data_IF_999209891339
#
_entry.id   IF_999209891339
#
_cell.length_a   1.000
_cell.length_b   1.000
_cell.length_c   1.000
_cell.angle_alpha   90.00
_cell.angle_beta   90.00
_cell.angle_gamma   90.00
#
_symmetry.space_group_name_H-M   'P 1'
#
loop_
_entity.id
_entity.type
_entity.pdbx_description
1 polymer ?
#
# COMPACT_ATOMS: atom_id res chain seq x y z
N UNK A 1 -15.22 -2.53 15.01
CA UNK A 1 -15.83 -1.65 15.99
C UNK A 1 -16.92 -0.93 14.79
N UNK A 2 -17.10 -0.10 13.65
CA UNK A 2 -17.70 0.73 12.79
C UNK A 2 -18.52 -0.36 11.94
N UNK A 3 -17.97 -1.25 11.60
CA UNK A 3 -18.74 -2.37 10.71
C UNK A 3 -20.01 -3.02 11.83
N UNK A 4 -19.39 -3.33 13.13
CA UNK A 4 -19.91 -4.03 14.13
C UNK A 4 -21.68 -3.27 14.45
N UNK A 5 -20.71 -1.47 14.84
CA UNK A 5 -21.81 -1.11 15.32
C UNK A 5 -22.79 -0.58 14.12
N UNK A 6 -22.71 -0.61 13.16
CA UNK A 6 -23.47 -0.24 11.61
C UNK A 6 -24.49 -1.60 11.56
N UNK A 7 -23.83 -2.68 11.80
CA UNK A 7 -25.09 -3.55 11.60
C UNK A 7 -25.79 -3.78 12.67
N UNK A 8 -25.15 -3.22 14.16
CA UNK A 8 -26.30 -3.61 14.68
C UNK A 8 -27.27 -2.56 14.79
N UNK A 9 -26.68 -1.04 14.14
CA UNK A 9 -27.64 0.01 14.26
C UNK A 9 -28.96 -0.73 12.93
N UNK A 10 -28.12 -1.02 11.95
CA UNK A 10 -29.25 -1.43 10.52
C UNK A 10 -29.97 -2.49 10.87
N UNK A 11 -29.95 -3.71 12.19
CA UNK A 11 -31.31 -4.69 12.52
C UNK A 11 -32.02 -4.22 13.13
N UNK A 12 -31.75 -2.84 14.34
CA UNK A 12 -32.42 -2.64 14.97
C UNK A 12 -33.22 -1.33 15.09
N UNK A 13 -33.19 -0.69 13.28
CA UNK A 13 -33.59 0.67 13.25
C UNK A 13 -34.04 0.72 11.96
N UNK A 14 -33.33 -0.10 10.99
CA UNK A 14 -33.65 -0.07 9.77
C UNK A 14 -34.33 -1.40 9.11
N UNK A 15 -33.62 -2.39 9.62
CA UNK A 15 -33.85 -3.65 8.92
C UNK A 15 -33.72 -3.90 7.13
N UNK A 16 -32.96 -3.05 6.50
CA UNK A 16 -33.56 -3.54 5.34
C UNK A 16 -32.91 -5.07 4.74
N UNK A 17 -32.28 -5.44 5.67
CA UNK A 17 -31.23 -6.71 5.11
C UNK A 17 -30.30 -6.74 4.56
N UNK A 18 -29.77 -4.93 4.35
CA UNK A 18 -28.00 -5.40 3.87
C UNK A 18 -26.93 -5.53 4.87
N UNK A 19 -26.08 -5.89 4.07
CA UNK A 19 -24.90 -6.46 4.99
C UNK A 19 -23.56 -5.83 4.75
N UNK A 20 -23.37 -4.77 5.30
CA UNK A 20 -22.16 -3.79 5.18
C UNK A 20 -20.67 -4.30 6.11
N UNK A 21 -19.55 -4.94 4.94
CA UNK A 21 -18.48 -5.35 5.38
C UNK A 21 -17.28 -4.45 4.40
N UNK A 22 -15.90 -4.68 5.19
CA UNK A 22 -14.46 -4.63 4.23
C UNK A 22 -14.10 -5.62 3.66
N UNK A 23 -14.88 -5.63 2.20
CA UNK A 23 -13.75 -6.83 1.74
C UNK A 23 -12.42 -7.12 1.70
N UNK A 24 -11.42 -5.88 1.37
CA UNK A 24 -9.91 -5.98 1.50
C UNK A 24 -9.35 -6.33 2.99
N UNK A 25 -10.47 -5.81 4.08
CA UNK A 25 -10.26 -5.56 5.81
C UNK A 25 -9.05 -7.00 6.00
N UNK A 26 -9.27 -8.10 5.50
CA UNK A 26 -8.06 -9.56 5.89
C UNK A 26 -7.13 -8.72 5.15
N UNK A 27 -6.51 -8.20 4.37
CA UNK A 27 -5.61 -7.88 4.13
C UNK A 27 -4.39 -6.53 4.28
N UNK A 28 -3.32 -7.16 3.96
CA UNK A 28 -2.65 -5.73 4.13
C UNK A 28 -2.52 -5.42 2.93
N UNK A 29 -2.37 -3.67 3.29
CA UNK A 29 -1.94 -2.76 2.11
C UNK A 29 -1.03 -3.52 0.68
N UNK A 30 0.34 -4.20 1.56
CA UNK A 30 1.06 -4.23 0.79
C UNK A 30 0.80 -5.75 -0.39
N UNK A 31 -0.42 -6.53 0.52
CA UNK A 31 -0.65 -7.67 -0.80
C UNK A 31 -1.63 -7.23 -1.43
N UNK A 32 -2.55 -6.28 -0.75
CA UNK A 32 -3.23 -5.21 -2.05
C UNK A 32 -2.69 -4.51 -3.17
N UNK A 33 -1.39 -3.99 -2.71
CA UNK A 33 -0.65 -3.53 -4.03
C UNK A 33 0.04 -4.39 -5.03
N UNK A 34 0.54 -5.76 -4.12
CA UNK A 34 0.65 -6.61 -5.37
C UNK A 34 -0.19 -7.13 -6.08
N UNK A 35 -1.25 -7.68 -5.81
CA UNK A 35 -2.39 -7.80 -6.59
C UNK A 35 -2.87 -7.33 -7.57
N UNK A 36 -2.71 -5.59 -6.62
CA UNK A 36 -3.41 -4.42 -8.19
C UNK A 36 -2.40 -4.59 -8.86
N UNK A 37 -1.21 -4.87 -9.01
CA UNK A 37 -0.12 -4.42 -9.46
C UNK A 37 0.08 -5.80 -10.91
N UNK A 38 -0.12 -6.69 -10.26
CA UNK A 38 -0.59 -8.44 -11.11
C UNK A 38 -1.24 -8.24 -11.92
N UNK A 39 -2.57 -8.36 -11.39
CA UNK A 39 -3.84 -8.93 -12.01
C UNK A 39 -4.68 -7.45 -12.13
N UNK A 40 -4.40 -6.24 -11.78
CA UNK A 40 -4.94 -5.27 -12.35
C UNK A 40 -4.72 -3.69 -13.55
N UNK A 41 -3.75 -4.65 -14.21
CA UNK A 41 -3.41 -3.46 -15.08
C UNK A 41 -4.45 -2.49 -15.65
N UNK A 42 -5.31 -3.44 -16.15
CA UNK A 42 -6.44 -2.72 -17.05
C UNK A 42 -7.26 -1.18 -16.18
N UNK A 43 -6.42 -0.83 -14.73
CA UNK A 43 -7.56 -0.08 -13.98
C UNK A 43 -5.83 0.72 -13.25
N UNK A 44 -4.96 0.97 -13.83
CA UNK A 44 -3.69 1.85 -13.48
C UNK A 44 -3.87 2.78 -13.66
N UNK A 45 -4.29 3.39 -15.20
CA UNK A 45 -5.10 4.64 -15.79
C UNK A 45 -5.72 5.21 -15.13
N UNK A 46 -6.96 4.54 -14.21
CA UNK A 46 -8.12 5.27 -13.91
C UNK A 46 -8.19 5.18 -11.90
N UNK A 47 -7.15 4.76 -11.64
CA UNK A 47 -6.74 4.30 -10.13
C UNK A 47 -6.30 5.54 -9.55
N UNK A 48 -7.22 6.36 -8.88
CA UNK A 48 -7.11 7.59 -7.98
C UNK A 48 -7.44 7.24 -6.47
N UNK A 49 -6.75 7.59 -5.52
CA UNK A 49 -6.60 7.12 -3.91
C UNK A 49 -6.19 9.05 -3.31
N UNK A 50 -5.81 10.01 -3.81
CA UNK A 50 -5.24 10.96 -3.80
C UNK A 50 -6.55 11.87 -2.70
N UNK A 51 -6.63 12.07 -1.51
CA UNK A 51 -7.41 13.07 -1.42
C UNK A 51 -7.48 14.80 -1.92
N UNK A 52 -6.48 15.29 -1.96
CA UNK A 52 -6.17 16.24 -2.56
C UNK A 52 -6.22 16.53 -4.15
N UNK A 53 -5.56 15.49 -4.89
CA UNK A 53 -6.23 15.19 -6.14
C UNK A 53 -7.81 14.89 -6.46
N UNK A 54 -8.52 13.99 -6.12
CA UNK A 54 -9.57 14.04 -5.94
C UNK A 54 -10.82 14.41 -6.53
N UNK A 55 -10.77 15.83 -6.32
CA UNK A 55 -11.59 17.28 -7.30
C UNK A 55 -11.60 16.81 -9.07
N UNK A 56 -9.75 16.68 -9.14
CA UNK A 56 -9.41 17.18 -10.63
C UNK A 56 -9.55 15.90 -11.01
N UNK A 57 -9.68 14.31 -10.28
CA UNK A 57 -9.46 13.52 -10.94
C UNK A 57 -7.54 13.03 -10.98
N UNK A 58 -7.07 13.36 -10.56
CA UNK A 58 -5.86 13.45 -10.24
C UNK A 58 -4.88 13.28 -8.94
N UNK A 59 -4.00 12.43 -9.35
CA UNK A 59 -2.46 12.80 -8.06
C UNK A 59 -2.01 14.29 -7.91
N UNK A 60 -1.95 14.38 -6.51
CA UNK A 60 -1.13 15.35 -6.44
C UNK A 60 -0.30 15.56 -6.34
N UNK A 61 0.41 14.47 -6.29
CA UNK A 61 2.03 14.06 -6.12
C UNK A 61 2.88 14.70 -5.27
N UNK A 62 2.23 14.83 -4.28
CA UNK A 62 3.01 16.33 -3.54
C UNK A 62 2.50 15.82 -1.28
N UNK A 63 1.69 14.57 -1.45
CA UNK A 63 1.33 14.14 -0.39
C UNK A 63 1.82 12.84 0.15
N UNK A 64 1.84 12.97 1.29
CA UNK A 64 2.45 11.40 2.02
C UNK A 64 1.70 10.26 1.71
N UNK A 65 0.29 10.93 1.60
CA UNK A 65 -0.51 9.41 0.66
C UNK A 65 0.11 8.85 -0.74
N UNK A 66 -0.09 10.16 -2.03
CA UNK A 66 0.72 9.44 -2.74
C UNK A 66 2.00 9.17 -2.97
N UNK A 67 2.75 9.35 -1.78
CA UNK A 67 4.18 8.70 -1.24
C UNK A 67 4.04 7.39 -1.02
N UNK A 68 3.31 7.46 -0.14
CA UNK A 68 3.10 5.99 0.80
C UNK A 68 2.46 4.69 -0.71
N UNK A 69 1.64 5.44 -1.50
CA UNK A 69 1.35 4.21 -2.56
C UNK A 69 2.20 4.08 -3.72
N UNK A 70 2.95 5.06 -4.11
CA UNK A 70 4.16 4.84 -4.96
C UNK A 70 5.37 3.99 -4.17
N UNK A 71 5.28 4.16 -3.11
CA UNK A 71 6.39 3.56 -2.68
C UNK A 71 5.67 1.98 -2.42
N UNK A 72 4.89 1.42 -2.22
CA UNK A 72 4.22 -0.22 -2.14
C UNK A 72 3.83 -0.60 -3.46
N UNK A 73 3.93 0.18 -4.17
CA UNK A 73 3.68 -0.33 -5.43
C UNK A 73 4.69 -0.50 -6.56
N UNK A 74 6.18 0.38 -5.92
CA UNK A 74 7.09 0.22 -6.83
C UNK A 74 7.50 -1.06 -6.67
N UNK A 75 8.04 -2.04 -5.37
CA UNK A 75 8.54 -3.47 -5.88
C UNK A 75 7.74 -4.17 -7.11
N UNK A 76 6.65 -3.68 -7.30
CA UNK A 76 6.04 -4.61 -8.36
C UNK A 76 6.02 -4.04 -9.85
N UNK A 77 6.10 -2.42 -9.70
CA UNK A 77 5.76 -2.07 -11.08
C UNK A 77 7.14 -1.36 -11.28
N UNK A 78 7.45 -1.30 -12.75
CA UNK A 78 8.55 -0.49 -13.40
C UNK A 78 8.63 0.97 -13.36
N UNK A 79 9.63 1.05 -13.07
CA UNK A 79 9.73 2.92 -13.06
C UNK A 79 8.64 4.16 -14.08
N UNK A 80 8.36 3.38 -15.38
CA UNK A 80 7.73 4.18 -16.44
C UNK A 80 5.86 3.89 -16.06
N UNK A 81 5.86 2.74 -15.57
CA UNK A 81 4.28 1.98 -15.20
C UNK A 81 4.03 2.98 -13.89
N UNK A 82 5.07 3.07 -13.11
CA UNK A 82 4.65 4.16 -11.95
C UNK A 82 4.76 6.17 -12.62
N UNK A 83 5.06 6.09 -13.60
CA UNK A 83 4.84 7.20 -13.95
C UNK A 83 4.13 7.60 -14.87
N UNK A 84 3.15 6.52 -15.26
CA UNK A 84 2.14 6.73 -16.34
C UNK A 84 0.62 6.76 -15.27
N UNK A 85 0.98 6.18 -13.78
CA UNK A 85 -0.07 6.05 -13.10
C UNK A 85 -0.04 7.22 -12.32
N UNK A 86 1.07 8.03 -12.38
CA UNK A 86 1.02 9.41 -10.98
C UNK A 86 1.57 10.53 -12.05
N UNK A 87 1.91 10.51 -13.28
CA UNK A 87 2.32 11.79 -13.98
C UNK A 87 3.59 11.65 -13.67
N UNK A 88 4.86 11.25 -12.96
CA UNK A 88 5.92 11.30 -12.65
C UNK A 88 6.15 10.45 -11.50
N UNK A 89 7.76 9.97 -10.83
CA UNK A 89 7.85 8.94 -9.90
C UNK A 89 8.50 9.83 -8.50
N UNK A 90 7.44 9.81 -7.29
CA UNK A 90 7.61 10.24 -6.36
C UNK A 90 9.40 9.67 -5.66
N UNK A 91 9.92 8.72 -6.00
CA UNK A 91 10.89 8.15 -5.26
C UNK A 91 11.91 9.13 -6.15
N UNK A 92 12.01 9.67 -6.70
CA UNK A 92 13.08 10.85 -7.06
C UNK A 92 12.83 12.45 -6.70
N UNK A 93 11.23 12.47 -5.86
CA UNK A 93 11.75 13.84 -5.47
C UNK A 93 12.60 14.02 -3.86
N UNK A 94 13.16 15.26 -3.72
CA UNK A 94 14.33 15.48 -2.75
C UNK A 94 13.11 16.07 -1.90
N UNK A 95 12.27 16.50 -1.81
CA UNK A 95 11.56 17.40 -1.05
C UNK A 95 10.37 16.23 -0.34
N UNK A 96 10.19 15.05 -0.67
CA UNK A 96 9.61 14.11 -0.26
C UNK A 96 9.90 13.50 0.89
N UNK A 97 11.57 13.62 1.14
CA UNK A 97 12.78 12.85 2.03
C UNK A 97 11.99 13.07 3.54
N UNK A 98 11.46 14.45 3.97
CA UNK A 98 11.04 14.55 5.09
C UNK A 98 9.75 13.43 5.82
N UNK A 99 8.66 13.49 4.39
CA UNK A 99 7.91 12.42 4.68
C UNK A 99 7.99 10.63 4.32
N UNK A 100 8.87 10.59 3.79
CA UNK A 100 9.41 9.33 3.24
C UNK A 100 9.87 8.70 4.89
N UNK A 101 10.92 9.94 5.50
CA UNK A 101 11.83 9.17 6.81
C UNK A 101 10.15 9.26 7.97
N UNK A 102 9.41 10.16 7.84
CA UNK A 102 8.05 10.03 8.90
C UNK A 102 7.46 8.62 8.27
N UNK A 103 7.30 8.39 7.27
CA UNK A 103 6.48 6.60 6.69
C UNK A 103 7.69 5.70 6.82
N UNK A 104 8.91 6.02 7.06
CA UNK A 104 9.81 4.83 7.56
C UNK A 104 9.96 4.70 9.66
N UNK A 105 9.05 5.51 9.76
CA UNK A 105 9.11 5.73 11.12
C UNK A 105 10.01 6.60 11.89
N UNK A 106 11.31 6.94 11.28
CA UNK A 106 12.48 7.54 11.42
C UNK A 106 12.06 9.16 12.42
N UNK A 107 11.11 9.10 12.12
CA UNK A 107 10.75 11.00 13.02
C UNK A 107 9.47 10.29 13.93
N UNK A 108 9.14 11.06 15.54
CA UNK A 108 8.02 10.54 16.26
C UNK A 108 6.79 11.08 15.35
N UNK A 109 6.93 11.87 14.74
CA UNK A 109 5.14 12.00 13.67
C UNK A 109 5.22 11.13 12.98
N UNK A 110 3.85 10.65 13.28
CA UNK A 110 3.42 9.69 11.79
C UNK A 110 2.32 10.37 10.99
N UNK A 111 2.78 10.36 9.55
CA UNK A 111 1.61 11.57 8.42
C UNK A 111 0.28 11.31 9.33
N UNK A 112 -0.74 11.89 9.30
CA UNK A 112 -1.91 12.28 9.51
C UNK A 112 -3.10 11.92 8.24
N UNK A 113 -2.40 10.81 7.48
CA UNK A 113 -3.01 10.62 6.28
C UNK A 113 -3.15 8.78 6.28
N UNK A 114 -4.00 8.52 5.72
CA UNK A 114 -4.52 7.06 6.15
C UNK A 114 -3.26 6.27 4.63
N UNK A 115 -2.48 6.17 5.84
CA UNK A 115 -1.06 5.30 5.35
C UNK A 115 -1.15 3.83 5.80
N UNK A 116 -0.97 3.08 5.14
CA UNK A 116 -0.36 1.56 5.56
C UNK A 116 0.77 1.51 6.76
N UNK A 117 1.40 0.71 7.21
CA UNK A 117 2.25 0.25 8.06
C UNK A 117 3.82 0.53 7.92
N UNK A 118 4.32 0.78 9.27
CA UNK A 118 5.70 1.45 8.78
C UNK A 118 6.42 -0.46 8.24
N UNK A 119 6.12 -1.19 9.01
CA UNK A 119 6.88 -2.88 8.43
C UNK A 119 6.32 -2.95 6.89
N UNK A 120 5.58 -2.21 5.86
CA UNK A 120 5.37 -2.56 5.00
C UNK A 120 5.74 -1.45 3.78
N UNK A 121 6.38 -0.24 4.76
CA UNK A 121 7.01 0.92 3.83
C UNK A 121 8.38 0.20 3.87
N UNK A 122 9.22 -0.40 4.48
CA UNK A 122 10.20 -0.84 5.19
C UNK A 122 10.68 -1.67 3.90
N UNK A 123 9.45 -2.64 4.30
CA UNK A 123 9.70 -4.23 3.02
C UNK A 123 9.47 -3.46 1.56
N UNK A 124 8.92 -2.65 1.70
CA UNK A 124 8.74 -2.54 -0.07
C UNK A 124 9.94 -1.55 -0.55
N UNK A 125 10.18 -0.91 0.48
CA UNK A 125 11.81 0.19 0.21
C UNK A 125 13.07 -0.86 -0.34
N UNK A 126 13.09 -2.04 0.62
CA UNK A 126 14.26 -3.21 0.07
C UNK A 126 13.77 -3.79 -0.73
N UNK A 127 12.54 -4.14 -1.07
CA UNK A 127 12.49 -4.68 -2.80
C UNK A 127 12.80 -4.22 -3.61
N UNK A 128 12.60 -2.76 -3.28
CA UNK A 128 12.88 -1.56 -4.39
C UNK A 128 14.71 -1.23 -4.72
N UNK A 129 14.76 -1.18 -3.58
CA UNK A 129 16.40 -1.12 -3.90
C UNK A 129 17.12 -2.71 -4.27
N UNK A 130 16.80 -3.47 -4.06
CA UNK A 130 17.07 -5.09 -4.56
C UNK A 130 16.76 -5.14 -6.15
N UNK A 131 15.48 -4.07 -7.06
CA UNK A 131 15.12 -4.80 -7.84
C UNK A 131 16.11 -3.39 -8.68
N UNK A 132 16.12 -2.02 -8.27
CA UNK A 132 17.11 -1.38 -9.20
C UNK A 132 18.49 -1.32 -9.02
N UNK A 133 19.08 -2.37 -7.96
CA UNK A 133 20.17 -3.03 -8.05
C UNK A 133 20.51 -4.50 -8.83
N UNK A 134 19.34 -4.68 -9.06
CA UNK A 134 19.40 -5.93 -10.09
C UNK A 134 19.41 -5.81 -11.25
N UNK A 135 18.36 -4.19 -11.69
CA UNK A 135 18.18 -4.33 -12.84
C UNK A 135 20.02 -3.25 -13.47
N UNK A 136 20.30 -3.13 -12.57
CA UNK A 136 21.40 -2.27 -12.39
C UNK A 136 21.26 -0.28 -12.77
N UNK A 137 20.27 -0.14 -12.38
CA UNK A 137 19.13 0.97 -12.65
C UNK A 137 20.12 2.23 -11.42
N UNK A 138 20.29 3.46 -12.12
CA UNK A 138 20.33 4.28 -10.96
C UNK A 138 19.70 4.42 -9.81
N UNK A 139 20.04 4.45 -8.56
CA UNK A 139 18.56 4.32 -7.46
C UNK A 139 18.12 5.80 -7.59
N UNK A 140 16.51 6.02 -7.13
CA UNK A 140 15.85 7.12 -7.01
C UNK A 140 16.34 7.96 -5.68
N UNK A 141 16.16 9.16 -5.37
CA UNK A 141 16.98 9.85 -4.24
C UNK A 141 16.10 9.21 -3.02
N UNK A 142 15.00 9.18 -2.93
CA UNK A 142 14.67 7.92 -1.60
C UNK A 142 15.12 6.34 -1.39
N UNK A 143 15.22 5.89 -2.67
CA UNK A 143 15.71 4.71 -2.37
C UNK A 143 17.61 4.84 -1.83
N UNK A 144 17.85 6.17 -2.71
CA UNK A 144 19.66 6.28 -2.47
C UNK A 144 19.60 6.50 -1.11
N UNK A 145 18.80 7.55 -0.41
CA UNK A 145 18.77 7.41 0.93
C UNK A 145 18.69 6.43 1.82
N UNK A 146 17.35 5.36 1.58
CA UNK A 146 17.10 4.25 2.47
C UNK A 146 18.29 3.77 2.16
N UNK A 147 18.94 3.10 1.29
CA UNK A 147 20.41 2.79 1.31
C UNK A 147 21.38 2.90 2.13
N UNK A 148 21.14 4.13 2.60
CA UNK A 148 22.19 4.19 3.44
C UNK A 148 22.00 4.48 5.18
N UNK A 149 20.46 4.29 5.14
CA UNK A 149 20.25 4.46 6.60
C UNK A 149 19.36 2.60 6.88
N UNK A 150 19.77 1.53 6.06
CA UNK A 150 19.01 0.30 6.01
C UNK A 150 19.84 -0.50 6.63
N UNK A 151 19.09 -1.23 7.46
CA UNK A 151 19.65 -2.46 8.64
C UNK A 151 19.84 -3.48 7.41
N UNK A 152 21.33 -3.71 7.47
CA UNK A 152 21.82 -4.81 6.40
C UNK A 152 21.78 -6.20 7.03
N UNK A 153 21.26 -6.81 8.03
CA UNK A 153 20.52 -7.91 8.55
C UNK A 153 19.30 -7.75 8.37
N UNK A 154 18.22 -7.24 7.74
CA UNK A 154 17.19 -7.02 7.65
C UNK A 154 16.51 -8.48 6.63
N UNK A 155 15.95 -9.18 8.01
CA UNK A 155 15.56 -10.60 6.70
C UNK A 155 14.55 -10.35 5.70
N UNK A 156 14.63 -9.82 4.62
CA UNK A 156 13.32 -9.49 3.37
C UNK A 156 12.85 -10.95 2.49
N UNK A 157 13.27 -11.91 3.15
CA UNK A 157 12.65 -13.03 2.81
C UNK A 157 11.78 -13.18 3.72
N UNK A 158 12.12 -13.59 4.68
CA UNK A 158 11.21 -13.75 6.08
C UNK A 158 9.87 -12.40 6.07
N UNK A 159 10.15 -11.21 5.92
CA UNK A 159 9.43 -10.74 6.39
C UNK A 159 8.47 -10.40 5.29
N UNK A 160 8.77 -10.51 3.75
CA UNK A 160 8.17 -10.97 2.92
C UNK A 160 6.90 -12.29 3.12
N UNK A 161 7.25 -13.34 3.09
CA UNK A 161 6.72 -14.57 3.40
C UNK A 161 5.51 -14.00 4.43
N UNK A 162 6.14 -13.65 5.49
CA UNK A 162 5.02 -13.51 6.41
C UNK A 162 4.36 -12.35 6.32
N UNK A 163 4.69 -11.30 5.56
CA UNK A 163 3.63 -10.49 4.99
C UNK A 163 2.51 -10.75 3.46
N UNK A 164 2.86 -11.41 3.00
CA UNK A 164 2.06 -12.01 1.84
C UNK A 164 1.19 -13.29 2.30
N UNK A 165 1.38 -14.19 3.28
CA UNK A 165 0.77 -15.22 4.03
C UNK A 165 -0.02 -14.37 4.95
N UNK A 166 -0.54 -13.22 5.23
CA UNK A 166 -0.87 -12.76 6.32
C UNK A 166 -2.47 -13.14 5.98
N UNK A 167 -3.47 -13.05 6.91
CA UNK A 167 -4.69 -13.21 6.62
C UNK A 167 -5.63 -12.83 7.95
N UNK A 168 -6.24 -11.36 8.52
CA UNK A 168 -6.61 -10.87 9.77
C UNK A 168 -8.34 -11.92 10.07
N UNK A 169 -7.72 -12.66 10.43
CA UNK A 169 -8.98 -13.25 11.01
C UNK A 169 -10.16 -12.63 11.76
N UNK A 170 -10.04 -11.61 12.07
CA UNK A 170 -10.72 -10.20 12.88
C UNK A 170 -11.66 -9.08 11.48
N UNK A 171 -12.43 -10.37 11.01
CA UNK A 171 -13.25 -9.63 9.85
C UNK A 171 -14.94 -9.68 9.90
N UNK A 172 -15.41 -9.00 9.00
CA UNK A 172 -16.57 -9.29 9.49
C UNK A 172 -16.84 -10.20 7.83
N UNK A 173 -16.71 -10.88 6.66
CA UNK A 173 -16.60 -11.63 5.51
C UNK A 173 -17.86 -12.88 6.20
N UNK A 174 -18.14 -12.91 5.05
CA UNK A 174 -19.18 -14.29 4.65
C UNK A 174 -18.00 -15.37 4.50
N UNK A 175 -18.26 -17.10 4.59
CA UNK A 175 -17.55 -17.42 4.41
C UNK A 175 -17.26 -18.02 2.62
N UNK A 176 -18.04 -17.80 1.96
CA UNK A 176 -17.79 -17.42 0.75
C UNK A 176 -17.38 -16.44 -0.18
N UNK A 177 -17.03 -14.65 0.85
CA UNK A 177 -15.96 -14.20 0.46
C UNK A 177 -14.45 -14.18 0.90
N UNK A 178 -14.58 -14.77 2.29
CA UNK A 178 -13.66 -15.14 3.04
C UNK A 178 -12.92 -16.40 1.91
N UNK A 179 -13.55 -17.66 1.53
CA UNK A 179 -13.11 -18.43 0.45
C UNK A 179 -12.44 -17.81 -0.58
N UNK A 180 -13.31 -17.02 -1.39
CA UNK A 180 -12.58 -15.94 -2.71
C UNK A 180 -11.11 -15.52 -2.34
N UNK A 181 -11.28 -14.54 -1.67
CA UNK A 181 -10.11 -14.11 -1.21
C UNK A 181 -8.98 -14.99 -0.97
N UNK A 182 -8.81 -16.14 0.02
CA UNK A 182 -8.33 -16.63 0.32
C UNK A 182 -7.58 -17.46 -1.36
N UNK A 183 -8.74 -18.05 -1.97
CA UNK A 183 -8.38 -18.52 -3.12
C UNK A 183 -7.33 -17.71 -4.23
N UNK A 184 -7.65 -15.94 -4.18
CA UNK A 184 -7.10 -15.08 -5.15
C UNK A 184 -6.02 -14.72 -5.12
N UNK A 185 -5.76 -14.45 -3.24
CA UNK A 185 -4.20 -14.06 -2.77
C UNK A 185 -3.56 -15.56 -2.59
N UNK A 186 -3.87 -16.90 -2.88
CA UNK A 186 -3.17 -17.90 -2.48
C UNK A 186 -3.04 -18.06 -0.62
N UNK A 187 -4.04 -17.57 0.07
CA UNK A 187 -3.50 -17.66 1.31
C UNK A 187 -4.17 -18.94 1.90
#
# INVERSE_FOLDING_TARGET
EFECDFRSYEEKFVSSGVNYFSLLRPLSEFQIAKFFSEKCENYHSVFRSCNLGGKTDSWCCNCPKCLFITIILAPFLSHDEIKEIFGENLLTKEKMLSDYDKLLGLSPEKPFECVGMRSEVILASYLTLKKYQEERKALPVLISHFSEIMDENYDIKGEYLKTISQFNENNNLSPDFEKILREKFSL
#
